data_IF_876656720367
#
_entry.id   IF_876656720367
#
_cell.length_a   1.000
_cell.length_b   1.000
_cell.length_c   1.000
_cell.angle_alpha   90.00
_cell.angle_beta   90.00
_cell.angle_gamma   90.00
#
_symmetry.space_group_name_H-M   'P 1'
#
loop_
_entity.id
_entity.type
_entity.pdbx_description
1 polymer ?
#
# COMPACT_ATOMS: atom_id res chain seq x y z
N UNK A 1 -22.64 -8.10 25.83
CA UNK A 1 -21.69 -9.58 26.04
C UNK A 1 -20.52 -9.12 25.77
N UNK A 2 -19.73 -9.46 26.93
CA UNK A 2 -18.26 -9.22 27.18
C UNK A 2 -17.44 -10.21 26.25
N UNK A 3 -17.03 -9.65 25.48
CA UNK A 3 -15.59 -10.35 24.51
C UNK A 3 -14.62 -10.12 25.57
N UNK A 4 -14.12 -11.26 26.46
CA UNK A 4 -12.86 -10.89 27.29
C UNK A 4 -11.65 -11.25 26.34
N UNK A 5 -11.47 -10.25 25.36
CA UNK A 5 -10.28 -10.47 24.57
C UNK A 5 -10.18 -9.17 24.11
N UNK A 6 -8.95 -8.66 24.16
CA UNK A 6 -8.40 -7.26 23.53
C UNK A 6 -7.82 -8.01 22.20
N UNK A 7 -8.15 -7.27 21.33
CA UNK A 7 -8.26 -7.45 20.04
C UNK A 7 -6.75 -6.37 19.63
N UNK A 8 -6.24 -6.55 18.08
CA UNK A 8 -5.41 -5.44 17.91
C UNK A 8 -6.28 -4.86 16.36
N UNK A 9 -7.54 -4.60 16.26
CA UNK A 9 -8.05 -4.27 15.10
C UNK A 9 -8.15 -3.55 14.38
N UNK A 10 -8.36 -3.74 12.88
CA UNK A 10 -8.09 -3.01 11.92
C UNK A 10 -9.32 -3.36 10.59
N UNK A 11 -9.54 -2.24 9.71
CA UNK A 11 -10.29 -2.48 8.70
C UNK A 11 -10.05 -2.40 7.61
N UNK A 12 -10.45 -2.76 6.23
CA UNK A 12 -10.10 -2.82 4.62
C UNK A 12 -11.58 -2.37 4.29
N UNK A 13 -11.76 -1.09 4.02
CA UNK A 13 -13.31 -0.52 3.13
C UNK A 13 -13.00 -0.65 1.21
N UNK A 14 -13.75 -0.93 0.97
CA UNK A 14 -13.65 -0.96 -0.65
C UNK A 14 -14.68 -0.90 -1.10
N UNK A 15 -14.78 0.38 -2.11
CA UNK A 15 -15.62 0.38 -2.83
C UNK A 15 -15.91 -0.34 -4.32
N UNK A 16 -16.37 -1.10 -4.66
CA UNK A 16 -17.24 -1.65 -5.59
C UNK A 16 -15.61 -2.69 -6.31
N UNK A 17 -14.98 -3.06 -5.22
CA UNK A 17 -14.14 -3.68 -5.43
C UNK A 17 -12.55 -3.05 -6.67
N UNK A 18 -13.19 -1.49 -6.89
CA UNK A 18 -12.41 -0.94 -7.72
C UNK A 18 -11.26 0.16 -7.11
N UNK A 19 -11.44 0.39 -5.59
CA UNK A 19 -10.68 0.86 -4.80
C UNK A 19 -10.54 0.94 -3.09
N UNK A 20 -9.49 0.30 -2.62
CA UNK A 20 -9.65 0.09 -1.22
C UNK A 20 -8.80 0.75 -0.34
N UNK A 21 -9.19 0.85 0.94
CA UNK A 21 -8.46 1.40 2.09
C UNK A 21 -8.40 0.97 2.88
N UNK A 22 -7.16 0.34 3.76
CA UNK A 22 -6.85 0.00 4.45
C UNK A 22 -6.88 0.79 6.31
N UNK A 23 -6.92 0.64 7.16
CA UNK A 23 -6.49 1.88 8.13
C UNK A 23 -5.49 1.15 9.04
N UNK A 24 -5.04 2.45 9.82
CA UNK A 24 -4.14 1.90 10.78
C UNK A 24 -4.64 0.41 12.00
N UNK A 25 -3.86 -0.41 12.18
CA UNK A 25 -3.82 -1.16 13.48
C UNK A 25 -3.87 -0.27 14.67
N UNK A 26 -4.73 -0.71 15.97
CA UNK A 26 -5.03 -0.42 17.16
C UNK A 26 -4.66 -1.28 18.40
N UNK A 27 -4.03 -0.90 18.58
CA UNK A 27 -3.24 -2.30 20.03
C UNK A 27 -4.37 -2.36 20.95
N UNK A 28 -4.88 -3.77 21.23
CA UNK A 28 -4.90 -4.09 22.35
C UNK A 28 -6.39 -3.45 23.01
N UNK A 29 -7.40 -3.40 22.21
CA UNK A 29 -9.16 -2.47 22.33
C UNK A 29 -9.58 -3.18 21.60
N UNK A 30 -11.02 -3.66 22.82
CA UNK A 30 -11.99 -3.85 21.96
C UNK A 30 -13.09 -2.64 21.50
N UNK A 31 -12.66 -1.60 21.44
CA UNK A 31 -13.44 -0.32 21.22
C UNK A 31 -12.63 0.48 20.74
N UNK A 32 -12.36 0.20 19.20
CA UNK A 32 -11.04 1.14 18.39
C UNK A 32 -11.83 2.35 17.80
N UNK A 33 -11.04 3.19 17.78
CA UNK A 33 -11.47 4.80 17.56
C UNK A 33 -10.62 5.23 16.35
N UNK A 34 -10.92 5.39 14.91
CA UNK A 34 -9.85 6.04 14.14
C UNK A 34 -9.96 7.41 13.95
N UNK A 35 -9.66 8.38 15.23
CA UNK A 35 -10.25 9.40 14.32
C UNK A 35 -9.55 10.54 13.32
N UNK A 36 -8.33 9.75 12.94
CA UNK A 36 -7.84 11.15 11.91
C UNK A 36 -8.00 9.74 10.54
N UNK A 37 -8.55 8.92 10.92
CA UNK A 37 -8.80 8.11 9.31
C UNK A 37 -9.92 8.88 8.27
N UNK A 38 -9.36 9.53 7.66
CA UNK A 38 -10.27 9.92 6.46
C UNK A 38 -9.93 9.53 4.88
N UNK A 39 -11.08 9.05 4.14
CA UNK A 39 -10.59 8.76 3.05
C UNK A 39 -11.58 9.41 2.08
N UNK A 40 -10.78 10.34 1.04
CA UNK A 40 -11.04 11.06 0.13
C UNK A 40 -11.11 10.49 -1.52
N UNK A 41 -12.66 9.61 -2.03
CA UNK A 41 -12.65 9.21 -3.56
C UNK A 41 -13.51 10.36 -4.31
N UNK A 42 -12.88 10.22 -5.59
CA UNK A 42 -14.00 11.39 -6.61
C UNK A 42 -14.57 10.51 -7.79
N UNK A 43 -15.41 10.71 -7.74
CA UNK A 43 -16.55 10.06 -9.07
C UNK A 43 -16.84 8.53 -8.63
N UNK A 44 -17.37 8.42 -7.87
CA UNK A 44 -17.74 7.04 -7.31
C UNK A 44 -19.54 7.16 -8.05
N UNK A 45 -19.38 6.37 -8.52
CA UNK A 45 -21.01 5.34 -9.30
C UNK A 45 -22.05 5.89 -8.30
N UNK A 46 -23.24 5.62 -8.98
CA UNK A 46 -24.63 6.40 -8.49
C UNK A 46 -25.02 5.22 -7.14
N UNK A 47 -24.57 3.98 -7.86
CA UNK A 47 -25.47 2.70 -7.33
C UNK A 47 -23.76 2.28 -6.67
N UNK A 48 -22.62 2.43 -5.81
CA UNK A 48 -21.65 1.69 -5.68
C UNK A 48 -22.04 1.31 -4.44
N UNK A 49 -21.19 0.55 -4.12
CA UNK A 49 -21.14 -0.20 -3.25
C UNK A 49 -20.23 -0.05 -1.95
N UNK A 50 -20.04 0.14 -0.99
CA UNK A 50 -19.03 0.12 0.05
C UNK A 50 -19.28 -1.16 1.03
N UNK A 51 -17.79 -2.16 0.83
CA UNK A 51 -17.99 -2.96 1.76
C UNK A 51 -16.49 -3.07 2.80
N UNK A 52 -16.84 -3.23 3.76
CA UNK A 52 -16.09 -2.42 5.26
C UNK A 52 -15.68 -4.22 6.06
N UNK A 53 -15.01 -4.52 6.05
CA UNK A 53 -13.82 -6.19 6.74
C UNK A 53 -13.15 -5.44 8.17
N UNK A 54 -13.35 -6.48 9.14
CA UNK A 54 -12.57 -6.13 9.98
C UNK A 54 -12.37 -7.32 10.57
N UNK A 55 -11.23 -6.94 10.95
CA UNK A 55 -9.92 -8.21 11.05
C UNK A 55 -9.21 -7.76 12.80
N UNK A 56 -8.76 -9.10 13.09
CA UNK A 56 -7.51 -8.95 14.75
C UNK A 56 -6.43 -9.00 13.79
N UNK A 57 -5.08 -8.16 14.07
CA UNK A 57 -4.16 -8.38 13.98
C UNK A 57 -3.38 -9.41 14.90
N UNK A 58 -2.50 -10.29 14.80
CA UNK A 58 -1.94 -11.61 15.15
C UNK A 58 -0.62 -11.46 14.50
N UNK A 59 0.52 -10.98 15.21
CA UNK A 59 1.84 -11.03 15.14
C UNK A 59 2.06 -12.20 14.92
N UNK A 60 1.99 -13.11 15.75
CA UNK A 60 1.93 -14.74 15.95
C UNK A 60 1.45 -15.69 14.65
N UNK A 61 0.67 -14.74 13.93
CA UNK A 61 -0.08 -16.20 12.50
C UNK A 61 0.35 -15.54 11.33
N UNK A 62 0.36 -16.14 10.46
CA UNK A 62 0.32 -15.45 8.96
C UNK A 62 -0.98 -15.08 8.65
N UNK A 63 -2.05 -15.23 8.86
CA UNK A 63 -3.47 -14.93 8.52
C UNK A 63 -4.06 -14.26 9.79
N UNK A 64 -4.43 -13.14 9.27
CA UNK A 64 -5.36 -12.02 10.44
C UNK A 64 -6.43 -12.67 10.83
N UNK A 65 -7.24 -12.61 11.96
CA UNK A 65 -8.29 -13.01 12.32
C UNK A 65 -9.59 -12.72 11.72
N UNK A 66 -10.80 -12.98 11.04
CA UNK A 66 -11.81 -12.17 10.51
C UNK A 66 -12.30 -11.73 11.56
N UNK A 67 -12.81 -11.15 11.97
CA UNK A 67 -13.91 -10.46 13.03
C UNK A 67 -15.24 -10.41 12.54
N UNK A 68 -15.60 -9.54 11.66
CA UNK A 68 -16.59 -9.43 10.64
C UNK A 68 -16.80 -8.34 9.87
N UNK A 69 -17.96 -8.36 9.11
CA UNK A 69 -18.21 -7.08 8.34
C UNK A 69 -19.81 -6.87 8.16
N UNK A 70 -19.53 -5.54 7.29
CA UNK A 70 -21.08 -5.13 6.38
C UNK A 70 -20.71 -4.07 5.46
N UNK A 71 -22.11 -4.33 4.52
CA UNK A 71 -22.12 -3.58 3.38
C UNK A 71 -22.71 -2.08 3.25
N UNK A 72 -22.73 -0.99 2.61
CA UNK A 72 -23.36 -0.05 2.59
C UNK A 72 -23.84 0.32 1.35
N UNK A 73 -25.42 0.36 0.69
CA UNK A 73 -25.41 0.21 -0.62
C UNK A 73 -25.48 1.89 -0.54
N UNK A 74 -25.80 2.20 -1.76
CA UNK A 74 -26.14 3.84 -2.10
C UNK A 74 -25.54 4.93 -1.47
N UNK A 75 -24.30 4.97 -1.59
CA UNK A 75 -23.15 5.97 -0.67
C UNK A 75 -23.69 7.83 -0.83
N UNK A 76 -24.64 8.13 -1.96
CA UNK A 76 -25.09 9.15 -1.95
C UNK A 76 -26.70 9.24 -0.91
N UNK A 77 -27.05 8.63 -0.77
CA UNK A 77 -28.20 8.89 0.07
C UNK A 77 -27.91 8.11 1.53
N UNK A 78 -26.41 7.94 1.68
CA UNK A 78 -26.08 7.65 2.74
C UNK A 78 -26.92 7.73 4.12
N UNK A 79 -27.43 6.99 5.27
CA UNK A 79 -27.81 7.57 6.59
C UNK A 79 -27.30 6.80 7.14
N UNK A 80 -26.61 7.28 8.43
CA UNK A 80 -25.65 6.45 9.53
C UNK A 80 -27.00 5.63 10.37
N UNK A 81 -26.65 4.54 10.65
CA UNK A 81 -27.84 4.09 11.47
C UNK A 81 -27.95 4.63 13.19
N UNK A 82 -28.50 4.42 13.57
CA UNK A 82 -28.47 5.06 15.29
C UNK A 82 -27.74 4.54 16.33
N UNK A 83 -27.26 3.21 15.77
CA UNK A 83 -27.00 2.73 16.82
C UNK A 83 -25.14 2.38 16.18
N UNK A 84 -24.94 2.43 14.54
CA UNK A 84 -23.92 2.01 13.92
C UNK A 84 -24.66 0.84 13.37
N UNK A 85 -23.15 0.59 12.16
CA UNK A 85 -23.57 -0.55 11.50
C UNK A 85 -23.28 -1.93 11.81
N UNK A 86 -23.92 -3.17 11.81
CA UNK A 86 -24.01 -4.24 12.69
C UNK A 86 -23.11 -4.67 11.97
N UNK A 87 -21.98 -5.79 13.19
CA UNK A 87 -20.73 -6.48 12.39
C UNK A 87 -21.21 -7.48 12.40
N UNK A 88 -21.47 -8.26 11.32
CA UNK A 88 -21.52 -9.87 11.05
C UNK A 88 -20.06 -10.98 10.92
N UNK A 89 -20.22 -11.61 11.56
CA UNK A 89 -18.99 -12.82 11.58
C UNK A 89 -19.47 -13.98 10.33
N UNK A 90 -18.29 -14.57 10.34
CA UNK A 90 -18.43 -16.12 9.44
C UNK A 90 -19.77 -16.53 9.41
N UNK A 91 -20.20 -17.09 10.70
CA UNK A 91 -21.24 -17.62 11.52
C UNK A 91 -22.27 -17.24 11.44
N UNK A 92 -22.66 -15.96 11.06
CA UNK A 92 -23.72 -14.76 11.07
C UNK A 92 -23.90 -14.24 12.72
N UNK A 93 -22.89 -14.15 13.67
CA UNK A 93 -22.60 -13.74 15.03
C UNK A 93 -22.22 -12.43 14.67
N UNK A 94 -22.98 -11.60 16.01
CA UNK A 94 -22.86 -10.42 16.02
C UNK A 94 -21.42 -9.75 16.73
N UNK A 95 -20.78 -9.03 16.38
CA UNK A 95 -19.13 -8.87 16.73
C UNK A 95 -18.80 -7.67 17.57
N UNK A 96 -20.17 -6.90 16.97
CA UNK A 96 -20.55 -5.24 17.38
C UNK A 96 -21.04 -4.58 16.72
N UNK A 97 -20.41 -3.02 16.85
CA UNK A 97 -21.10 -2.04 16.00
C UNK A 97 -20.36 -1.43 14.85
N UNK A 98 -20.32 -0.90 14.18
CA UNK A 98 -19.16 0.16 12.89
C UNK A 98 -20.11 1.39 12.73
N UNK A 99 -19.16 2.41 13.64
CA UNK A 99 -19.82 3.87 13.22
C UNK A 99 -18.69 4.80 12.04
N UNK A 100 -19.85 4.84 11.07
CA UNK A 100 -19.03 5.79 10.20
C UNK A 100 -19.91 6.68 9.47
N UNK A 101 -19.26 7.98 9.11
CA UNK A 101 -19.29 8.98 8.92
C UNK A 101 -19.15 8.95 6.83
N UNK A 102 -20.14 9.12 5.80
CA UNK A 102 -20.35 9.31 4.81
C UNK A 102 -20.60 10.50 4.42
N UNK A 103 -19.81 11.50 3.20
CA UNK A 103 -20.18 12.87 3.32
C UNK A 103 -20.18 12.64 1.73
N UNK A 104 -21.02 13.01 1.06
CA UNK A 104 -21.53 13.08 -0.40
C UNK A 104 -21.83 14.02 -0.97
N UNK A 105 -20.70 14.52 -2.11
CA UNK A 105 -21.31 15.78 -2.32
C UNK A 105 -21.03 15.60 -4.30
N UNK A 106 -22.29 16.28 -5.04
CA UNK A 106 -22.28 16.15 -6.62
C UNK A 106 -20.42 16.59 -7.08
N UNK A 107 -19.87 15.82 -7.67
CA UNK A 107 -18.63 16.47 -8.80
C UNK A 107 -18.98 17.72 -9.29
N UNK A 108 -17.90 18.66 -8.41
CA UNK A 108 -17.61 20.04 -9.38
C UNK A 108 -17.14 19.82 -10.83
N UNK A 109 -17.05 21.31 -12.08
CA UNK A 109 -16.46 21.47 -12.94
C UNK A 109 -15.29 20.71 -13.08
N UNK A 110 -14.33 20.97 -12.18
CA UNK A 110 -13.14 20.36 -11.86
C UNK A 110 -12.67 19.53 -11.47
N UNK A 111 -13.45 18.54 -10.99
CA UNK A 111 -13.56 17.03 -11.07
C UNK A 111 -14.65 16.10 -11.73
N UNK A 112 -15.63 16.48 -12.53
CA UNK A 112 -15.86 15.52 -13.30
C UNK A 112 -15.31 15.00 -14.50
N UNK A 113 -14.13 15.32 -15.05
CA UNK A 113 -13.22 15.06 -16.00
C UNK A 113 -12.09 13.58 -15.42
N UNK A 114 -12.06 13.58 -13.87
CA UNK A 114 -11.15 12.74 -13.33
C UNK A 114 -11.68 11.12 -13.67
N UNK A 115 -10.63 10.47 -13.95
CA UNK A 115 -11.58 9.22 -13.89
C UNK A 115 -12.42 8.20 -12.74
N UNK A 116 -13.39 7.62 -13.07
CA UNK A 116 -14.22 6.91 -12.14
C UNK A 116 -13.22 5.97 -10.83
N UNK A 117 -13.29 6.39 -9.80
CA UNK A 117 -12.79 5.85 -8.75
C UNK A 117 -11.07 6.57 -8.17
N UNK A 118 -11.38 7.61 -8.47
CA UNK A 118 -10.17 8.72 -8.29
C UNK A 118 -9.61 8.73 -7.18
N UNK A 119 -8.24 8.07 -6.25
CA UNK A 119 -8.50 8.60 -5.01
C UNK A 119 -7.75 9.90 -5.10
N UNK A 120 -8.21 10.59 -3.58
CA UNK A 120 -7.66 12.22 -3.76
C UNK A 120 -7.65 12.37 -2.23
N UNK A 121 -7.03 11.47 -1.50
CA UNK A 121 -5.96 11.70 -0.32
C UNK A 121 -7.18 11.42 1.09
N UNK A 122 -6.40 11.65 2.07
CA UNK A 122 -4.97 12.35 2.31
C UNK A 122 -4.31 11.29 1.90
N UNK A 123 -2.34 11.84 1.67
CA UNK A 123 -1.47 11.16 1.40
C UNK A 123 -0.96 10.27 2.51
N UNK A 124 -1.11 9.39 2.59
CA UNK A 124 -0.81 8.36 4.10
C UNK A 124 0.02 7.46 3.34
N UNK A 125 1.51 7.59 4.42
CA UNK A 125 2.76 6.81 4.28
C UNK A 125 2.70 5.67 5.02
N UNK A 126 2.88 4.34 4.63
CA UNK A 126 3.75 3.25 5.94
C UNK A 126 5.05 2.80 5.37
N UNK A 127 6.18 3.02 6.67
CA UNK A 127 7.10 2.18 6.53
C UNK A 127 7.08 0.94 7.47
N UNK A 128 7.99 0.16 6.95
CA UNK A 128 7.15 -1.30 7.71
C UNK A 128 9.34 -1.75 7.02
N UNK A 129 9.87 -1.92 8.71
CA UNK A 129 10.88 -2.34 8.85
C UNK A 129 10.69 -3.83 9.17
N UNK A 130 11.04 -4.65 8.09
CA UNK A 130 10.77 -5.96 8.19
C UNK A 130 12.62 -6.91 8.69
N UNK A 131 12.72 -7.32 9.82
CA UNK A 131 13.43 -8.92 10.01
C UNK A 131 13.11 -10.06 9.71
N UNK A 132 12.33 -10.09 9.26
CA UNK A 132 11.68 -11.85 8.61
C UNK A 132 12.01 -11.97 7.17
N UNK A 133 12.29 -11.34 6.93
CA UNK A 133 12.47 -11.82 5.51
C UNK A 133 14.31 -12.35 5.31
N UNK A 134 15.24 -11.84 6.02
CA UNK A 134 15.99 -12.63 6.48
C UNK A 134 16.34 -13.76 7.15
N UNK A 135 15.24 -14.26 7.50
CA UNK A 135 14.95 -15.51 7.84
C UNK A 135 14.02 -16.61 6.78
N UNK A 136 13.05 -15.80 5.88
CA UNK A 136 12.64 -16.27 4.55
C UNK A 136 13.71 -16.35 3.25
N UNK A 137 14.62 -15.52 3.47
CA UNK A 137 15.70 -15.99 1.99
C UNK A 137 16.83 -16.23 2.54
N UNK A 138 17.15 -16.59 3.87
CA UNK A 138 18.22 -17.84 4.25
C UNK A 138 19.48 -17.00 4.11
N UNK A 139 19.21 -15.25 4.30
CA UNK A 139 20.47 -14.12 4.17
C UNK A 139 20.48 -13.36 5.47
N UNK A 140 21.06 -13.59 6.23
CA UNK A 140 21.72 -12.74 7.22
C UNK A 140 20.39 -12.57 7.96
N UNK A 141 19.85 -12.98 9.38
CA UNK A 141 18.92 -12.77 10.06
C UNK A 141 18.85 -11.60 10.68
N UNK A 142 19.79 -10.77 10.38
CA UNK A 142 20.05 -9.63 11.14
C UNK A 142 19.85 -8.17 10.51
N UNK A 143 19.72 -8.56 9.12
CA UNK A 143 19.55 -7.40 8.11
C UNK A 143 18.08 -6.62 8.36
N UNK A 144 17.54 -5.13 8.63
CA UNK A 144 16.29 -4.67 8.48
C UNK A 144 16.20 -3.96 7.53
N UNK A 145 15.19 -4.38 6.66
CA UNK A 145 14.80 -4.03 5.27
C UNK A 145 14.09 -2.93 5.39
N UNK A 146 13.96 -2.14 5.17
CA UNK A 146 12.85 -0.84 5.03
C UNK A 146 11.71 -0.86 3.97
N UNK A 147 10.95 -0.75 3.78
CA UNK A 147 10.15 -0.46 2.45
C UNK A 147 9.30 0.56 2.69
N UNK A 148 8.25 1.25 1.74
CA UNK A 148 7.56 2.39 1.90
C UNK A 148 6.70 2.10 1.20
N UNK A 149 5.17 2.53 1.42
CA UNK A 149 4.13 2.27 1.25
C UNK A 149 3.78 4.15 1.24
N UNK A 150 3.75 4.65 0.04
CA UNK A 150 2.67 6.15 -0.28
C UNK A 150 1.40 6.18 -1.14
N UNK A 151 0.58 6.84 -0.70
CA UNK A 151 -0.40 6.89 -1.54
C UNK A 151 -1.11 8.50 -1.90
N UNK A 152 -0.82 8.13 -3.27
CA UNK A 152 -0.65 8.99 -4.58
C UNK A 152 -1.88 9.37 -4.91
N UNK A 153 -1.78 10.68 -4.74
CA UNK A 153 -3.15 11.25 -5.31
C UNK A 153 -3.47 11.61 -6.19
N UNK A 154 -4.55 11.28 -6.90
CA UNK A 154 -5.33 11.45 -8.30
C UNK A 154 -3.95 11.55 -9.58
N UNK A 155 -3.40 10.26 -9.25
CA UNK A 155 -2.39 9.63 -10.35
C UNK A 155 -2.92 9.31 -12.08
N UNK A 156 -4.23 8.55 -11.63
CA UNK A 156 -5.18 8.27 -12.67
C UNK A 156 -5.50 9.45 -13.88
N UNK A 157 -5.26 10.81 -13.24
CA UNK A 157 -5.66 11.78 -14.06
C UNK A 157 -4.64 12.71 -14.66
N UNK A 158 -3.42 12.36 -14.14
CA UNK A 158 -2.01 11.98 -14.89
C UNK A 158 -1.26 11.04 -15.93
N UNK A 159 -1.72 9.94 -15.43
CA UNK A 159 -1.50 8.63 -16.41
C UNK A 159 -2.53 8.08 -16.81
N UNK A 160 -2.56 8.08 -18.29
CA UNK A 160 -4.08 7.66 -18.62
C UNK A 160 -4.26 6.42 -18.32
N UNK A 161 -5.70 5.64 -17.96
CA UNK A 161 -6.02 4.70 -17.72
C UNK A 161 -5.38 3.20 -18.06
N UNK A 162 -4.87 3.45 -19.83
CA UNK A 162 -4.05 2.65 -20.44
C UNK A 162 -3.09 2.23 -20.59
N UNK A 163 -2.13 3.47 -19.85
CA UNK A 163 -0.73 3.18 -19.92
C UNK A 163 -0.33 2.62 -18.82
N UNK A 164 -0.38 1.06 -19.06
CA UNK A 164 0.39 0.31 -17.86
C UNK A 164 1.41 -0.45 -18.57
N UNK A 165 2.45 -0.62 -17.49
CA UNK A 165 3.38 -1.66 -18.29
C UNK A 165 3.16 -3.13 -18.03
N UNK A 166 2.73 -3.83 -18.45
CA UNK A 166 2.30 -5.02 -18.29
C UNK A 166 3.76 -6.30 -17.94
N UNK A 167 3.96 -6.96 -17.26
CA UNK A 167 5.35 -7.91 -17.10
C UNK A 167 5.79 -8.10 -18.92
N UNK A 168 7.05 -8.14 -18.79
CA UNK A 168 8.16 -8.71 -19.90
C UNK A 168 8.05 -9.94 -20.05
N UNK A 169 6.74 -10.58 -21.12
CA UNK A 169 6.93 -11.74 -21.50
C UNK A 169 8.42 -12.33 -22.34
N UNK A 170 9.00 -11.47 -22.70
CA UNK A 170 10.51 -12.09 -22.87
C UNK A 170 11.33 -11.91 -21.84
N UNK A 171 11.54 -11.61 -20.71
CA UNK A 171 12.41 -12.05 -19.67
C UNK A 171 12.32 -13.29 -18.67
N UNK A 172 13.00 -14.11 -18.88
CA UNK A 172 13.47 -15.10 -18.67
C UNK A 172 12.88 -14.95 -17.30
N UNK A 173 13.27 -14.18 -16.25
CA UNK A 173 13.17 -14.03 -14.53
C UNK A 173 11.62 -13.51 -14.03
N UNK A 174 10.62 -13.23 -15.00
CA UNK A 174 9.10 -12.94 -15.32
C UNK A 174 8.38 -14.00 -15.50
N UNK A 175 8.89 -14.74 -16.75
CA UNK A 175 8.43 -15.89 -17.05
C UNK A 175 8.26 -16.85 -16.15
N UNK A 176 9.05 -17.21 -15.04
CA UNK A 176 9.21 -17.73 -13.86
C UNK A 176 8.46 -17.72 -12.46
N UNK A 177 7.85 -16.32 -12.98
CA UNK A 177 6.74 -15.84 -12.15
C UNK A 177 5.41 -15.42 -12.65
N UNK A 178 4.93 -15.15 -13.75
CA UNK A 178 3.94 -15.23 -14.31
C UNK A 178 4.11 -16.15 -15.32
N UNK A 179 4.64 -16.84 -16.10
CA UNK A 179 4.47 -17.81 -17.02
C UNK A 179 3.12 -18.85 -16.44
N UNK A 180 3.34 -19.80 -17.24
CA UNK A 180 1.89 -21.02 -17.33
C UNK A 180 2.27 -21.94 -16.73
N UNK A 181 3.32 -22.41 -16.17
CA UNK A 181 4.12 -24.00 -15.80
C UNK A 181 3.61 -23.80 -14.51
N UNK A 182 3.54 -24.55 -13.69
CA UNK A 182 3.18 -24.96 -12.05
C UNK A 182 3.82 -24.11 -11.66
N UNK A 183 5.39 -24.20 -11.89
CA UNK A 183 6.36 -23.86 -10.78
C UNK A 183 6.14 -21.86 -10.75
N UNK A 184 6.08 -21.53 -11.84
CA UNK A 184 5.24 -20.42 -12.03
C UNK A 184 4.24 -20.00 -11.21
N UNK A 185 2.91 -20.99 -10.73
CA UNK A 185 2.25 -20.67 -9.61
C UNK A 185 2.73 -20.64 -8.62
N UNK A 186 3.86 -21.59 -7.60
CA UNK A 186 4.80 -21.42 -6.81
C UNK A 186 5.14 -20.20 -6.56
N UNK A 187 5.92 -19.73 -7.17
CA UNK A 187 7.22 -18.63 -7.61
C UNK A 187 5.91 -17.43 -7.38
N UNK A 188 4.93 -17.28 -7.83
CA UNK A 188 3.94 -16.13 -7.99
C UNK A 188 3.38 -15.95 -6.22
N UNK A 189 3.21 -17.40 -5.55
CA UNK A 189 2.60 -17.56 -4.44
C UNK A 189 3.84 -17.23 -3.44
N UNK A 190 5.15 -17.44 -3.73
CA UNK A 190 6.15 -17.08 -2.66
C UNK A 190 6.25 -15.98 -2.77
N UNK A 191 5.85 -15.17 -3.91
CA UNK A 191 5.74 -13.37 -4.04
C UNK A 191 5.27 -13.12 -3.07
N UNK A 192 4.14 -13.13 -2.98
CA UNK A 192 2.97 -12.55 -2.49
C UNK A 192 2.74 -13.14 -1.05
N UNK A 193 3.23 -13.93 -0.89
CA UNK A 193 3.88 -14.33 0.68
C UNK A 193 4.92 -13.41 1.39
N UNK A 194 6.15 -13.37 0.64
CA UNK A 194 6.94 -12.23 0.67
C UNK A 194 6.75 -10.93 0.74
N UNK A 195 5.54 -11.08 0.06
CA UNK A 195 5.18 -9.36 0.03
C UNK A 195 4.04 -9.09 1.14
N UNK A 196 3.35 -9.80 1.35
CA UNK A 196 2.28 -10.11 3.00
C UNK A 196 3.92 -9.55 3.76
N UNK A 197 4.69 -10.45 4.67
CA UNK A 197 6.08 -10.34 5.40
C UNK A 197 6.22 -8.99 5.01
N UNK A 198 6.65 -8.16 4.52
CA UNK A 198 7.53 -6.85 3.75
C UNK A 198 6.01 -5.84 4.23
N UNK A 199 5.23 -5.56 3.85
CA UNK A 199 4.18 -4.65 4.26
C UNK A 199 2.97 -5.20 4.98
N UNK A 200 3.22 -6.16 5.71
CA UNK A 200 2.48 -6.14 7.24
C UNK A 200 2.39 -5.60 7.98
N UNK A 201 2.02 -4.86 8.25
CA UNK A 201 1.44 -4.06 9.56
C UNK A 201 1.53 -4.76 10.63
N UNK A 202 2.92 -4.61 11.52
CA UNK A 202 3.20 -5.20 13.07
C UNK A 202 2.94 -4.15 13.52
N UNK A 203 2.98 -4.52 15.03
CA UNK A 203 2.53 -4.27 15.93
C UNK A 203 4.03 -3.16 16.60
N UNK A 204 5.00 -3.61 16.46
CA UNK A 204 6.02 -3.32 16.99
C UNK A 204 7.33 -2.34 15.90
N UNK A 205 7.45 -2.39 14.34
CA UNK A 205 8.28 -1.88 13.46
C UNK A 205 7.31 -1.31 12.20
N UNK A 206 6.24 -0.59 12.50
CA UNK A 206 5.07 -0.05 11.92
C UNK A 206 5.81 1.60 12.56
N UNK A 207 5.99 2.51 10.81
CA UNK A 207 5.84 3.90 11.19
C UNK A 207 4.91 4.06 9.94
N UNK A 208 3.74 5.14 10.54
CA UNK A 208 3.01 5.71 9.69
C UNK A 208 2.49 7.07 10.00
N UNK A 209 1.50 7.61 8.71
CA UNK A 209 1.18 9.09 8.96
C UNK A 209 0.77 9.63 7.85
N UNK A 210 0.82 10.47 7.63
CA UNK A 210 0.09 11.34 6.76
C UNK A 210 1.23 12.25 6.51
N UNK A 211 1.59 12.58 4.88
CA UNK A 211 2.19 13.50 3.86
C UNK A 211 1.56 14.74 3.63
N UNK A 212 1.77 16.01 4.20
CA UNK A 212 0.99 17.27 3.52
C UNK A 212 1.76 17.79 2.98
N UNK A 213 3.05 18.01 3.31
CA UNK A 213 3.81 18.90 1.46
C UNK A 213 4.81 17.82 1.35
N UNK A 214 6.11 18.48 0.07
CA UNK A 214 7.26 17.84 0.10
C UNK A 214 7.83 17.70 0.99
N UNK A 215 8.18 18.96 1.88
CA UNK A 215 9.21 18.40 2.77
C UNK A 215 9.08 17.56 3.93
N UNK A 216 7.75 17.00 4.36
CA UNK A 216 7.13 15.88 5.02
C UNK A 216 7.95 14.44 4.30
N UNK A 217 8.17 14.56 2.98
CA UNK A 217 8.79 13.25 2.27
C UNK A 217 9.91 13.30 2.39
N UNK A 218 10.66 15.09 1.76
CA UNK A 218 12.13 14.12 2.48
C UNK A 218 12.59 14.12 3.35
N UNK A 219 12.46 14.58 4.43
CA UNK A 219 12.11 14.35 6.05
C UNK A 219 12.23 12.91 6.40
N UNK A 220 11.19 12.54 6.13
CA UNK A 220 10.73 10.95 6.43
C UNK A 220 11.37 10.26 5.71
N UNK A 221 11.61 10.27 4.59
CA UNK A 221 12.18 8.88 3.66
C UNK A 221 13.81 9.28 3.47
N UNK A 222 14.05 10.85 2.59
CA UNK A 222 15.04 10.77 2.04
C UNK A 222 15.75 10.82 3.22
N UNK A 223 16.08 12.08 4.19
CA UNK A 223 16.96 12.34 4.96
C UNK A 223 17.66 11.48 6.24
N UNK A 224 19.14 11.23 6.83
CA UNK A 224 18.99 10.86 7.94
C UNK A 224 18.90 11.24 9.19
N UNK A 225 18.29 10.63 10.04
CA UNK A 225 18.03 10.64 10.94
C UNK A 225 18.70 11.47 12.00
N UNK A 226 19.99 10.93 11.94
CA UNK A 226 21.22 11.44 13.05
C UNK A 226 21.91 12.97 12.54
N UNK A 227 21.99 12.63 11.20
CA UNK A 227 22.77 13.79 10.48
C UNK A 227 21.55 15.02 9.97
N UNK A 228 20.50 14.60 9.99
CA UNK A 228 19.42 15.19 8.67
C UNK A 228 19.85 15.97 7.80
N UNK A 229 21.02 15.06 6.97
CA UNK A 229 20.99 15.62 6.11
C UNK A 229 20.67 14.27 4.56
N UNK A 230 20.56 14.88 3.62
CA UNK A 230 19.80 14.03 2.51
C UNK A 230 20.73 12.97 2.31
N UNK A 231 20.31 11.07 2.72
CA UNK A 231 20.81 10.08 1.98
C UNK A 231 20.94 10.33 0.82
N UNK A 232 22.24 9.86 -0.06
CA UNK A 232 22.28 9.16 -1.21
C UNK A 232 22.11 8.00 -1.58
N UNK A 233 20.82 7.53 -1.58
CA UNK A 233 20.33 5.67 -1.88
C UNK A 233 19.93 5.65 -2.97
N UNK A 234 19.75 4.44 -3.63
CA UNK A 234 19.27 4.10 -4.69
C UNK A 234 17.82 2.92 -4.21
N UNK A 235 16.67 3.58 -4.49
CA UNK A 235 15.69 2.76 -4.26
C UNK A 235 15.18 1.96 -5.32
N UNK A 236 14.31 0.98 -5.28
CA UNK A 236 14.11 -0.06 -6.15
C UNK A 236 12.42 0.23 -5.91
N UNK A 237 11.59 0.34 -7.09
CA UNK A 237 10.14 1.02 -6.71
C UNK A 237 9.05 0.72 -7.89
N UNK A 238 7.90 0.51 -7.19
CA UNK A 238 6.70 0.84 -8.50
C UNK A 238 5.58 1.69 -8.51
N UNK A 239 5.51 2.09 -9.26
CA UNK A 239 3.91 3.15 -9.21
C UNK A 239 2.71 2.16 -9.71
N UNK A 240 1.77 1.89 -8.45
CA UNK A 240 0.49 1.38 -8.97
C UNK A 240 -0.81 2.44 -9.22
N UNK A 241 -1.62 1.93 -9.27
CA UNK A 241 -2.78 3.08 -9.92
C UNK A 241 -3.26 3.80 -8.61
N UNK A 242 -2.15 4.12 -7.10
CA UNK A 242 -3.04 4.64 -6.03
C UNK A 242 -1.87 4.83 -5.12
N UNK A 243 -0.78 4.00 -5.47
CA UNK A 243 0.80 4.14 -4.65
C UNK A 243 1.97 4.16 -5.10
N UNK A 244 2.84 4.51 -4.04
CA UNK A 244 4.32 4.01 -4.54
C UNK A 244 4.81 3.31 -3.24
N UNK A 245 5.43 2.58 -3.77
CA UNK A 245 6.37 1.68 -3.11
C UNK A 245 7.36 1.25 -3.63
N UNK A 246 8.21 1.28 -2.89
CA UNK A 246 9.47 1.31 -2.82
C UNK A 246 10.56 0.66 -1.40
N UNK A 247 11.76 0.84 -2.24
CA UNK A 247 12.56 0.19 -0.76
C UNK A 247 14.37 0.38 -1.26
N UNK A 248 14.93 0.70 -0.23
CA UNK A 248 16.18 0.54 -0.22
C UNK A 248 16.63 -0.69 -1.21
N UNK A 249 17.63 -0.10 -2.01
CA UNK A 249 18.43 -1.43 -3.41
C UNK A 249 19.38 -1.60 -2.47
N UNK A 250 19.13 -3.19 -1.67
CA UNK A 250 20.33 -3.90 -1.15
C UNK A 250 20.18 -5.07 -2.35
N UNK A 251 21.36 -5.67 -2.57
CA UNK A 251 21.76 -6.64 -3.84
C UNK A 251 21.49 -7.79 -3.12
N UNK A 252 21.92 -7.95 -2.02
CA UNK A 252 22.18 -9.46 -1.70
C UNK A 252 21.02 -10.39 -0.78
N UNK A 253 19.82 -8.99 -0.18
CA UNK A 253 18.74 -9.59 0.63
C UNK A 253 17.64 -10.65 -0.80
N UNK A 254 17.65 -10.16 -1.87
CA UNK A 254 16.53 -10.78 -2.88
C UNK A 254 17.06 -11.37 -4.26
N UNK A 255 18.45 -11.72 -3.53
CA UNK A 255 19.45 -12.26 -5.14
C UNK A 255 18.71 -13.76 -5.24
N UNK A 256 18.01 -14.47 -4.39
CA UNK A 256 16.75 -15.17 -4.37
C UNK A 256 15.98 -15.19 -4.88
N UNK A 257 15.41 -14.14 -4.48
CA UNK A 257 14.11 -13.89 -5.57
C UNK A 257 14.27 -13.72 -7.55
N UNK A 258 13.23 -13.86 -8.00
CA UNK A 258 12.87 -13.77 -8.70
C UNK A 258 12.61 -12.51 -9.09
N UNK A 259 12.24 -11.47 -9.03
CA UNK A 259 12.06 -9.59 -9.18
C UNK A 259 11.94 -9.18 -8.15
N UNK A 260 12.58 -8.25 -7.79
CA UNK A 260 12.42 -7.64 -6.88
C UNK A 260 10.92 -6.28 -6.72
N UNK A 261 11.01 -6.21 -8.35
CA UNK A 261 9.68 -5.44 -8.48
C UNK A 261 8.30 -5.95 -8.44
N UNK A 262 8.47 -7.64 -9.08
CA UNK A 262 7.16 -8.50 -8.58
C UNK A 262 6.85 -8.88 -7.18
N UNK A 263 7.79 -8.51 -5.90
CA UNK A 263 7.65 -8.51 -5.01
C UNK A 263 7.14 -7.34 -4.56
N UNK A 264 7.40 -6.24 -4.73
CA UNK A 264 7.14 -4.66 -4.47
C UNK A 264 5.61 -4.70 -4.88
N UNK A 265 5.34 -5.35 -6.20
CA UNK A 265 4.12 -5.23 -7.02
C UNK A 265 2.74 -6.21 -6.22
N UNK A 266 3.50 -7.06 -5.35
CA UNK A 266 2.41 -8.07 -4.88
C UNK A 266 2.49 -9.06 -5.35
N UNK A 267 3.01 -9.31 -6.79
CA UNK A 267 2.56 -10.12 -8.22
C UNK A 267 1.55 -9.51 -8.70
N UNK A 268 1.32 -8.08 -8.92
CA UNK A 268 0.38 -7.91 -10.03
C UNK A 268 1.04 -7.97 -11.26
N UNK A 269 0.30 -8.88 -12.48
CA UNK A 269 0.91 -8.45 -13.65
C UNK A 269 1.03 -7.39 -14.45
N UNK A 270 0.96 -5.83 -14.01
CA UNK A 270 0.59 -4.73 -14.34
C UNK A 270 1.00 -3.34 -12.86
N UNK A 271 1.94 -2.34 -13.64
CA UNK A 271 2.16 -1.81 -12.82
C UNK A 271 2.40 -0.30 -13.65
N UNK A 272 2.22 0.82 -13.02
CA UNK A 272 2.16 2.37 -14.16
C UNK A 272 3.71 2.07 -14.71
N UNK A 273 4.75 2.33 -13.57
CA UNK A 273 6.06 2.37 -13.63
C UNK A 273 6.81 1.49 -12.75
N UNK A 274 8.05 0.90 -12.47
CA UNK A 274 8.44 0.14 -11.90
C UNK A 274 10.06 0.58 -12.23
N UNK A 275 10.74 0.47 -11.45
CA UNK A 275 12.77 0.49 -12.10
C UNK A 275 13.16 0.52 -10.66
N UNK A 276 14.07 1.53 -10.56
CA UNK A 276 15.26 2.51 -10.05
C UNK A 276 15.58 4.00 -9.70
N UNK A 277 14.97 4.34 -8.50
CA UNK A 277 15.35 6.02 -8.44
C UNK A 277 16.22 6.68 -7.52
N UNK A 278 16.86 7.23 -7.43
CA UNK A 278 17.67 8.10 -6.17
C UNK A 278 17.52 9.32 -6.20
N UNK A 279 17.98 10.37 -5.82
CA UNK A 279 17.66 11.60 -4.82
C UNK A 279 19.61 12.23 -4.99
N UNK A 280 19.79 13.19 -6.04
CA UNK A 280 20.45 13.99 -6.19
C UNK A 280 20.61 15.39 -6.13
N UNK A 281 21.61 15.95 -5.70
CA UNK A 281 22.04 17.36 -6.12
C UNK A 281 21.59 17.77 -7.41
N UNK A 282 20.67 18.78 -7.78
CA UNK A 282 20.36 18.97 -9.09
C UNK A 282 21.07 19.90 -9.68
N UNK A 283 22.80 20.58 -9.18
CA UNK A 283 23.59 21.29 -9.17
C UNK A 283 24.89 20.73 -9.24
N UNK A 284 25.07 19.67 -8.93
CA UNK A 284 26.20 18.58 -8.83
C UNK A 284 26.44 18.91 -7.40
N UNK A 285 27.19 17.13 -7.24
CA UNK A 285 27.83 16.63 -6.33
C UNK A 285 28.93 17.54 -5.13
N UNK A 286 29.48 18.71 -5.79
CA UNK A 286 30.26 20.20 -5.07
C UNK A 286 28.84 21.00 -4.21
N UNK A 287 27.97 20.95 -4.99
CA UNK A 287 26.64 22.09 -4.31
C UNK A 287 25.39 21.19 -3.68
N UNK A 288 25.73 20.16 -2.34
CA UNK A 288 24.57 19.57 -1.80
C UNK A 288 23.98 20.59 -0.83
N UNK A 289 24.26 21.22 -0.63
CA UNK A 289 23.19 22.43 0.56
C UNK A 289 22.35 23.16 -0.19
N UNK A 290 22.35 23.04 -1.57
CA UNK A 290 21.49 23.49 -2.66
C UNK A 290 20.44 22.66 -3.04
N UNK A 291 19.41 22.69 -4.01
CA UNK A 291 18.46 21.84 -4.23
C UNK A 291 18.54 20.34 -4.41
N UNK A 292 17.79 19.79 -4.26
CA UNK A 292 17.96 18.35 -4.68
C UNK A 292 16.66 17.67 -5.39
N UNK A 293 16.99 17.03 -6.33
CA UNK A 293 15.89 15.92 -7.08
C UNK A 293 16.05 14.43 -7.09
N UNK A 294 15.14 13.82 -6.80
CA UNK A 294 14.58 12.27 -7.39
C UNK A 294 14.69 12.16 -9.07
N UNK A 295 15.64 11.49 -9.17
CA UNK A 295 15.46 11.30 -10.22
C UNK A 295 15.28 9.61 -10.73
N UNK A 296 14.09 9.30 -11.64
CA UNK A 296 13.40 7.83 -11.98
C UNK A 296 14.28 7.31 -13.14
N UNK A 297 14.48 5.88 -13.12
CA UNK A 297 14.56 5.14 -14.03
C UNK A 297 13.83 3.84 -14.32
N UNK A 298 13.08 3.94 -15.40
CA UNK A 298 12.34 3.01 -15.72
C UNK A 298 12.85 2.07 -16.30
N UNK A 299 14.14 1.48 -15.77
CA UNK A 299 14.75 0.20 -16.59
C UNK A 299 13.93 -1.49 -15.44
N UNK A 300 13.23 -1.65 -15.15
CA UNK A 300 12.81 -2.91 -14.78
C UNK A 300 12.91 -3.67 -15.64
N UNK A 301 13.67 -4.77 -15.70
CA UNK A 301 13.35 -6.07 -16.35
C UNK A 301 12.21 -7.03 -16.58
N UNK A 302 11.38 -6.34 -14.96
CA UNK A 302 10.37 -7.53 -15.35
C UNK A 302 8.71 -6.16 -15.47
N UNK A 303 9.37 -5.21 -15.52
CA UNK A 303 8.14 -4.38 -16.11
C UNK A 303 7.95 -3.52 -17.17
N UNK A 304 9.57 -3.94 -17.93
CA UNK A 304 10.39 -2.72 -19.06
C UNK A 304 9.11 -2.15 -19.56
N UNK A 305 9.40 -0.45 -19.44
CA UNK A 305 8.71 0.55 -20.68
C UNK A 305 8.50 -0.34 -22.06
N UNK A 306 7.48 -0.25 -22.61
CA UNK A 306 7.63 -1.11 -24.55
C UNK A 306 8.50 0.33 -25.18
N UNK A 307 9.77 -0.09 -25.81
CA UNK A 307 10.50 0.29 -26.73
C UNK A 307 9.87 1.15 -27.45
#
# INVERSE_FOLDING_TARGET
MDVVGYADPYFIAKIDDRITFTSSILSNTATPTWDDEKWIVRNIPLNAKLTVKIYDKDDEKILDDYIGGFEVLNLINYHRPPKGHEIIGLLKNHSGYFHLSIHSMKSSEETKHLPPYTFDGPCRYSRHDSFAIGRLTMLNADCVYSTWKIHIRRISAFLKPHERQHWNTKYKAAQTIFGHYPSSVASLTTIKLAHKALYGQTLKHHENGQLTNADDLWKLVFSDRTTQRIKPCIYTYVIDDNTWRFSETDVQLFADLASKHALLANGSEYVRYAGEFHPRPKYGWDRCDDEWELVFDNGSGTYAPNP
#
